data_IF_854346717416
#
_entry.id   IF_854346717416
#
_cell.length_a   1.000
_cell.length_b   1.000
_cell.length_c   1.000
_cell.angle_alpha   90.00
_cell.angle_beta   90.00
_cell.angle_gamma   90.00
#
_symmetry.space_group_name_H-M   'P 1'
#
loop_
_entity.id
_entity.type
_entity.pdbx_description
1 polymer ?
#
# COMPACT_ATOMS: atom_id res chain seq x y z
N UNK A 1 27.09 -17.94 6.74
CA UNK A 1 26.29 -17.14 8.13
C UNK A 1 24.80 -17.63 7.29
N UNK A 2 24.07 -18.61 8.15
CA UNK A 2 22.85 -18.91 7.03
C UNK A 2 21.64 -18.04 7.55
N UNK A 3 20.79 -17.82 6.79
CA UNK A 3 19.97 -16.66 6.95
C UNK A 3 18.55 -17.48 6.54
N UNK A 4 17.23 -17.12 7.38
CA UNK A 4 16.22 -17.65 7.04
C UNK A 4 15.14 -17.04 6.94
N UNK A 5 13.79 -16.95 6.28
CA UNK A 5 13.18 -15.20 6.64
C UNK A 5 11.91 -15.50 5.55
N UNK A 6 10.55 -14.72 6.20
CA UNK A 6 9.35 -15.15 5.40
C UNK A 6 9.45 -13.56 4.58
N UNK A 7 8.58 -13.57 3.29
CA UNK A 7 7.96 -12.47 2.64
C UNK A 7 7.02 -12.88 2.02
N UNK A 8 6.10 -11.99 2.49
CA UNK A 8 4.88 -11.54 2.36
C UNK A 8 4.23 -10.91 0.40
N UNK A 9 5.48 -10.50 0.24
CA UNK A 9 5.43 -9.34 -0.87
C UNK A 9 6.18 -10.34 -2.20
N UNK A 10 4.85 -10.16 -2.71
CA UNK A 10 5.10 -11.52 -4.29
C UNK A 10 6.22 -10.87 -5.53
N UNK A 11 7.35 -10.38 -5.09
CA UNK A 11 8.15 -9.95 -5.81
C UNK A 11 8.39 -10.87 -7.27
N UNK A 12 7.69 -11.97 -7.04
CA UNK A 12 8.26 -13.08 -8.41
C UNK A 12 7.54 -12.90 -9.64
N UNK A 13 6.14 -12.07 -9.04
CA UNK A 13 5.32 -11.43 -10.06
C UNK A 13 5.75 -10.37 -10.94
N UNK A 14 5.81 -10.41 -12.70
CA UNK A 14 6.47 -9.88 -13.13
C UNK A 14 5.45 -8.42 -12.86
N UNK A 15 4.10 -8.23 -12.75
CA UNK A 15 3.43 -7.07 -12.71
C UNK A 15 3.39 -6.56 -11.69
N UNK A 16 3.87 -7.43 -10.28
CA UNK A 16 3.82 -6.29 -9.06
C UNK A 16 5.34 -6.30 -9.08
N UNK A 17 6.65 -6.78 -9.35
CA UNK A 17 7.84 -6.22 -9.58
C UNK A 17 8.00 -4.85 -10.45
N UNK A 18 7.10 -4.56 -11.55
CA UNK A 18 7.04 -2.92 -12.56
C UNK A 18 6.33 -2.19 -11.51
N UNK A 19 5.45 -2.56 -10.64
CA UNK A 19 5.00 -1.36 -9.62
C UNK A 19 5.83 -1.08 -8.48
N UNK A 20 6.97 -2.12 -7.79
CA UNK A 20 7.52 -2.15 -7.18
C UNK A 20 8.64 -0.85 -7.29
N UNK A 21 9.24 -1.30 -8.74
CA UNK A 21 9.88 -0.36 -9.28
C UNK A 21 9.77 0.91 -9.63
N UNK A 22 8.04 1.20 -9.83
CA UNK A 22 7.78 2.63 -10.44
C UNK A 22 7.96 3.46 -8.76
N UNK A 23 7.49 2.49 -7.78
CA UNK A 23 7.62 3.27 -6.70
C UNK A 23 9.04 3.69 -6.33
N UNK A 24 9.87 2.50 -5.97
CA UNK A 24 11.38 2.85 -5.91
C UNK A 24 11.92 4.10 -6.38
N UNK A 25 11.51 4.51 -8.00
CA UNK A 25 12.18 5.65 -9.11
C UNK A 25 11.88 6.80 -8.43
N UNK A 26 9.96 6.75 -7.89
CA UNK A 26 9.73 8.19 -7.00
C UNK A 26 10.37 8.23 -5.57
N UNK A 27 10.53 7.10 -5.14
CA UNK A 27 11.11 7.49 -3.55
C UNK A 27 12.82 7.44 -3.25
N UNK A 28 13.30 7.57 -4.50
CA UNK A 28 14.34 7.43 -4.50
C UNK A 28 14.93 9.29 -4.92
N UNK A 29 13.72 10.09 -4.78
CA UNK A 29 14.05 11.62 -4.97
C UNK A 29 13.91 11.40 -3.66
N UNK A 30 13.81 11.07 -2.56
CA UNK A 30 13.87 11.33 -1.09
C UNK A 30 15.41 11.28 -0.62
N UNK A 31 16.06 11.98 0.60
CA UNK A 31 17.87 11.88 0.81
C UNK A 31 17.70 10.37 1.52
N UNK A 32 18.75 9.78 0.52
CA UNK A 32 18.64 8.65 1.17
C UNK A 32 19.58 8.45 2.79
N UNK A 33 19.07 7.67 3.46
CA UNK A 33 19.48 7.30 4.77
C UNK A 33 20.85 6.29 5.45
N UNK A 34 21.66 7.00 5.07
CA UNK A 34 23.09 6.60 4.91
C UNK A 34 23.17 5.35 6.16
N UNK A 35 23.00 5.34 7.69
CA UNK A 35 23.35 4.84 8.22
C UNK A 35 22.22 3.15 8.85
N UNK A 36 21.82 3.61 7.82
CA UNK A 36 20.35 2.52 8.24
C UNK A 36 20.41 1.05 7.98
N UNK A 37 21.34 0.89 7.05
CA UNK A 37 21.67 -0.63 6.92
C UNK A 37 20.59 -1.39 5.57
N UNK A 38 19.60 -0.38 5.46
CA UNK A 38 18.41 -0.50 4.82
C UNK A 38 18.64 -0.83 2.95
N UNK A 39 17.68 -1.00 2.02
CA UNK A 39 17.71 -0.48 1.05
C UNK A 39 17.52 0.47 0.72
N UNK A 40 17.63 1.86 0.06
CA UNK A 40 16.92 2.66 -0.56
C UNK A 40 15.88 2.83 -1.61
N UNK A 41 14.91 3.34 -0.77
CA UNK A 41 13.79 3.30 -2.27
C UNK A 41 12.74 1.97 -2.13
N UNK A 42 13.42 0.76 -1.50
CA UNK A 42 12.83 -0.59 -1.26
C UNK A 42 11.24 -0.73 -0.98
N UNK A 43 10.38 -1.11 -1.48
CA UNK A 43 8.79 -0.83 -0.34
C UNK A 43 8.59 -1.18 0.03
N UNK A 44 8.44 -0.93 1.26
CA UNK A 44 8.22 -2.23 2.49
C UNK A 44 6.80 -2.40 3.03
N UNK A 45 6.70 -3.67 3.39
CA UNK A 45 5.55 -4.61 3.35
C UNK A 45 4.27 -3.18 4.03
N UNK A 46 4.93 -2.54 4.65
CA UNK A 46 3.82 -1.33 5.17
C UNK A 46 2.78 -0.69 4.68
N UNK A 47 3.65 -0.21 3.46
CA UNK A 47 3.06 0.81 2.44
C UNK A 47 2.64 0.08 1.01
N UNK A 48 2.90 -1.44 0.69
CA UNK A 48 2.60 -2.59 0.34
C UNK A 48 1.31 -2.52 0.75
N UNK A 49 0.73 -3.15 1.61
CA UNK A 49 -0.32 -3.28 2.73
C UNK A 49 -1.32 -2.07 2.76
N UNK A 50 -1.14 -0.89 2.43
CA UNK A 50 -1.97 0.37 2.35
C UNK A 50 -2.12 0.35 0.55
N UNK A 51 -1.26 0.24 -0.34
CA UNK A 51 -1.39 -0.02 -1.55
C UNK A 51 -2.65 -0.92 -2.14
N UNK A 52 -2.47 -2.23 -1.50
CA UNK A 52 -3.49 -3.34 -1.56
C UNK A 52 -4.71 -2.79 -1.07
N UNK A 53 -5.14 -1.88 0.11
CA UNK A 53 -5.99 -2.14 0.67
C UNK A 53 -6.85 -0.79 0.11
N UNK A 54 -6.59 -0.24 -0.99
CA UNK A 54 -7.18 0.71 -1.57
C UNK A 54 -7.50 0.11 -2.56
N UNK A 55 -7.15 -0.86 -3.05
CA UNK A 55 -7.45 -2.09 -4.45
C UNK A 55 -8.76 -2.49 -4.09
N UNK A 56 -8.54 -3.50 -3.00
CA UNK A 56 -9.72 -4.07 -2.70
C UNK A 56 -10.97 -3.73 -2.27
N UNK A 57 -10.68 -2.20 -1.72
CA UNK A 57 -12.25 -1.30 -1.10
C UNK A 57 -12.14 -1.17 -2.53
N UNK A 58 -11.32 -0.76 -3.63
CA UNK A 58 -11.55 0.19 -5.06
C UNK A 58 -12.63 -0.69 -5.91
N UNK A 59 -12.11 -2.19 -5.57
CA UNK A 59 -13.21 -3.53 -5.99
C UNK A 59 -14.16 -3.48 -5.62
N UNK A 60 -14.66 -3.48 -4.45
CA UNK A 60 -15.87 -3.34 -3.82
C UNK A 60 -16.85 -1.89 -4.50
N UNK A 61 -16.37 -1.00 -4.25
CA UNK A 61 -16.85 0.09 -4.13
C UNK A 61 -17.13 0.25 -6.03
N UNK A 62 -16.71 -0.48 -7.04
CA UNK A 62 -16.97 -0.78 -8.28
C UNK A 62 -18.20 -1.61 -8.55
N UNK A 63 -18.38 -2.84 -7.53
CA UNK A 63 -19.70 -3.85 -7.48
C UNK A 63 -20.77 -3.37 -7.07
N UNK A 64 -20.45 -1.87 -6.04
CA UNK A 64 -22.00 -1.10 -5.76
C UNK A 64 -22.64 -0.41 -6.18
N UNK A 65 -23.51 -0.44 -6.96
CA UNK A 65 -23.88 0.55 -8.00
C UNK A 65 -24.64 1.74 -7.09
N UNK A 66 -25.00 2.14 -5.94
CA UNK A 66 -25.49 3.06 -5.11
C UNK A 66 -24.79 3.88 -3.90
N UNK A 67 -23.14 3.60 -4.09
CA UNK A 67 -22.83 4.38 -2.98
C UNK A 67 -22.30 6.15 -2.75
N UNK A 68 -22.93 6.59 -1.96
CA UNK A 68 -22.75 7.90 -1.82
C UNK A 68 -22.21 8.37 -0.48
N UNK A 69 -21.56 9.39 -0.42
CA UNK A 69 -20.57 10.05 0.55
C UNK A 69 -21.31 10.81 1.37
N UNK A 70 -21.74 10.91 2.63
CA UNK A 70 -22.81 11.27 3.61
C UNK A 70 -22.04 12.35 4.58
N UNK A 71 -22.20 13.50 4.29
CA UNK A 71 -21.78 14.34 5.97
C UNK A 71 -22.06 13.85 7.28
N UNK A 72 -21.33 12.97 8.09
CA UNK A 72 -21.81 12.81 9.15
C UNK A 72 -21.21 13.41 10.69
N UNK A 73 -22.10 13.46 11.46
CA UNK A 73 -21.23 14.50 12.85
C UNK A 73 -21.04 13.17 14.41
N UNK A 74 -20.10 13.25 14.90
CA UNK A 74 -19.61 12.15 15.73
C UNK A 74 -20.17 12.43 17.20
N UNK A 75 -20.76 13.52 17.17
CA UNK A 75 -21.91 13.71 18.46
C UNK A 75 -23.21 12.94 18.10
N UNK A 76 -23.53 12.84 17.21
CA UNK A 76 -24.53 12.40 16.77
C UNK A 76 -24.55 10.07 16.42
N UNK A 77 -25.26 9.72 17.09
CA UNK A 77 -25.79 8.35 16.93
C UNK A 77 -26.44 7.87 15.52
N UNK A 78 -26.04 8.83 14.79
CA UNK A 78 -26.54 8.77 13.27
C UNK A 78 -25.36 7.84 12.22
N UNK A 79 -25.72 6.41 11.89
CA UNK A 79 -24.75 5.70 10.98
C UNK A 79 -25.07 6.21 9.49
N UNK A 80 -23.84 5.62 8.37
CA UNK A 80 -23.92 5.97 6.94
C UNK A 80 -25.04 4.87 6.71
N UNK A 81 -25.78 5.42 5.52
CA UNK A 81 -27.03 4.34 4.90
C UNK A 81 -26.27 4.22 3.55
#
# INVERSE_FOLDING_TARGET
VNMTGFRILNTENSQVSSIIEKWSMERLQAPPKPDSGLLDGFMTTDAALMYDAVHVVAVAVQQSQQITVSSLQCNRHKPWR
#
